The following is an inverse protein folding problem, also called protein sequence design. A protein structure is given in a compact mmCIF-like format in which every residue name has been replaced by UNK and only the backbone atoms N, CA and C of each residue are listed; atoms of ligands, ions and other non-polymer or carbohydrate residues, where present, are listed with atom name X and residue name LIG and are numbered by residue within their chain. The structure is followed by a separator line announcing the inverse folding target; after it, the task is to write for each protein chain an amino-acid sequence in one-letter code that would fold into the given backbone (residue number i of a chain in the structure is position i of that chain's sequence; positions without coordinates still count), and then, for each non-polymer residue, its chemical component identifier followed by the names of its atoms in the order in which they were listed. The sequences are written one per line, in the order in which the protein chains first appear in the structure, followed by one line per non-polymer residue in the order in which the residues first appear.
data_IF_001513025875
#
_entry.id   IF_001513025875
#
_cell.length_a   1.000
_cell.length_b   1.000
_cell.length_c   1.000
_cell.angle_alpha   90.00
_cell.angle_beta   90.00
_cell.angle_gamma   90.00
#
_symmetry.space_group_name_H-M   'P 1'
#
loop_
_entity.id
_entity.type
_entity.pdbx_description
1 polymer ?
#
# COMPACT_ATOMS: atom_id res chain seq x y z
N UNK A 1 5.11 12.61 29.84
CA UNK A 1 4.45 11.00 29.91
C UNK A 1 4.34 10.83 28.71
N UNK A 2 4.70 9.56 28.40
CA UNK A 2 4.57 8.56 27.04
C UNK A 2 3.29 6.96 27.28
N UNK A 3 1.99 7.43 26.19
CA UNK A 3 1.34 6.85 26.33
C UNK A 3 1.58 5.43 25.42
N UNK A 4 2.78 4.22 25.68
CA UNK A 4 3.08 3.93 25.26
C UNK A 4 2.35 2.57 24.12
N UNK A 5 1.45 2.68 23.06
CA UNK A 5 0.71 1.86 22.18
C UNK A 5 1.10 1.38 21.03
N UNK A 6 1.46 0.23 21.23
CA UNK A 6 1.62 -0.45 19.42
C UNK A 6 0.16 -0.79 18.39
N UNK A 7 1.25 -1.51 17.73
CA UNK A 7 -0.23 -1.89 16.98
C UNK A 7 -1.56 -2.82 17.64
N UNK A 8 -2.84 -2.63 17.93
CA UNK A 8 -3.56 -3.34 18.53
C UNK A 8 -4.11 -4.75 17.94
N UNK A 9 -4.07 -5.27 17.93
CA UNK A 9 -4.27 -7.24 17.49
C UNK A 9 -6.32 -6.89 17.61
N UNK A 10 -6.82 -7.45 16.81
CA UNK A 10 -7.99 -7.89 16.68
C UNK A 10 -8.79 -8.19 18.16
N UNK A 11 -8.33 -9.27 18.52
CA UNK A 11 -8.16 -9.83 19.56
C UNK A 11 -8.35 -9.15 20.97
N UNK A 12 -7.54 -7.92 21.05
CA UNK A 12 -6.89 -7.63 21.86
C UNK A 12 -8.16 -6.61 22.38
N UNK A 13 -8.53 -5.74 21.21
CA UNK A 13 -9.65 -4.69 21.26
C UNK A 13 -11.11 -4.82 21.35
N UNK A 14 -11.66 -6.47 20.78
CA UNK A 14 -12.91 -6.70 20.53
C UNK A 14 -13.11 -8.39 21.02
N UNK A 15 -14.35 -8.27 21.40
CA UNK A 15 -15.17 -9.55 21.44
C UNK A 15 -15.64 -10.28 19.93
N UNK A 16 -15.95 -11.50 20.05
CA UNK A 16 -16.21 -11.51 18.38
C UNK A 16 -17.72 -12.59 19.08
N UNK A 17 -18.73 -12.31 18.15
CA UNK A 17 -20.07 -12.85 18.75
C UNK A 17 -20.68 -13.19 17.47
N UNK A 18 -21.88 -14.42 17.68
CA UNK A 18 -22.09 -15.57 16.58
C UNK A 18 -23.01 -14.39 15.91
N UNK A 19 -23.17 -14.33 14.58
CA UNK A 19 -23.55 -13.52 13.64
C UNK A 19 -23.34 -12.16 13.27
N UNK A 20 -22.36 -11.89 13.67
CA UNK A 20 -21.42 -10.77 13.59
C UNK A 20 -21.35 -10.16 12.45
N UNK A 21 -22.25 -9.34 11.83
CA UNK A 21 -21.68 -9.08 10.18
C UNK A 21 -20.26 -8.03 10.36
N UNK A 22 -20.19 -7.52 8.93
CA UNK A 22 -18.98 -6.54 8.36
C UNK A 22 -19.04 -5.37 9.31
N UNK A 23 -19.85 -4.49 9.16
CA UNK A 23 -20.10 -3.36 10.42
C UNK A 23 -20.29 -3.14 11.34
N UNK A 24 -20.78 -4.40 12.31
CA UNK A 24 -20.78 -4.72 13.55
C UNK A 24 -19.35 -5.35 13.72
N UNK A 25 -18.43 -5.84 13.41
CA UNK A 25 -17.24 -5.86 13.38
C UNK A 25 -16.44 -4.66 13.41
N UNK A 26 -16.44 -3.70 12.03
CA UNK A 26 -15.68 -2.54 12.00
C UNK A 26 -16.34 -1.56 13.30
N UNK A 27 -17.32 -1.48 14.03
CA UNK A 27 -17.73 -0.46 14.63
C UNK A 27 -16.78 -0.89 16.19
N UNK A 28 -17.40 -2.29 16.16
CA UNK A 28 -16.11 -2.90 17.59
C UNK A 28 -15.30 -2.53 17.99
N UNK A 29 -14.54 -2.75 16.17
CA UNK A 29 -12.63 -2.47 15.82
C UNK A 29 -12.33 -0.79 16.81
N UNK A 30 -13.31 0.02 16.05
CA UNK A 30 -13.43 1.38 16.37
C UNK A 30 -13.49 1.46 17.94
N UNK A 31 -14.90 1.27 18.67
CA UNK A 31 -14.90 1.66 20.05
C UNK A 31 -13.76 0.55 20.84
N UNK A 32 -13.26 -0.66 20.47
CA UNK A 32 -12.13 -1.19 21.11
C UNK A 32 -10.84 -0.11 21.23
N UNK A 33 -10.09 0.57 20.17
CA UNK A 33 -9.44 1.35 19.78
C UNK A 33 -9.64 2.47 20.72
N UNK A 34 -10.83 3.41 20.34
CA UNK A 34 -11.02 4.27 21.73
C UNK A 34 -10.63 4.36 22.75
N UNK A 35 -11.61 2.97 23.27
CA UNK A 35 -11.65 2.62 24.76
C UNK A 35 -10.09 2.64 25.58
N UNK A 36 -9.25 1.67 24.19
CA UNK A 36 -7.83 1.40 24.71
C UNK A 36 -7.16 3.05 24.76
N UNK A 37 -6.84 3.72 23.95
CA UNK A 37 -6.68 5.36 24.19
C UNK A 37 -7.24 5.84 25.00
N UNK A 38 -8.45 5.87 25.50
CA UNK A 38 -9.18 6.43 26.52
C UNK A 38 -8.62 5.88 27.87
N UNK A 39 -8.47 4.65 28.33
CA UNK A 39 -7.74 4.12 29.94
C UNK A 39 -6.28 4.52 29.54
N UNK A 40 -5.52 3.99 28.93
CA UNK A 40 -4.67 4.50 28.72
C UNK A 40 -3.98 6.36 28.86
N UNK A 41 -4.46 6.74 28.35
CA UNK A 41 -4.32 8.28 28.57
C UNK A 41 -4.91 8.90 29.92
N UNK A 42 -6.39 8.18 30.80
CA UNK A 42 -6.80 8.60 31.71
C UNK A 42 -5.49 7.93 33.08
N UNK A 43 -4.87 6.40 33.02
CA UNK A 43 -4.22 6.97 33.96
C UNK A 43 -2.82 7.13 33.37
N UNK A 44 -2.25 7.75 32.36
CA UNK A 44 -0.97 8.68 31.99
C UNK A 44 -2.04 9.69 32.88
N UNK A 45 -2.66 10.10 32.68
CA UNK A 45 -2.93 11.71 33.58
C UNK A 45 -3.48 12.05 35.00
N UNK A 46 -3.47 10.68 35.53
CA UNK A 46 -3.25 10.59 36.95
C UNK A 46 -2.06 10.48 37.29
N UNK A 47 -0.56 10.01 36.39
CA UNK A 47 0.30 9.97 36.86
C UNK A 47 1.37 11.30 36.59
N UNK A 48 0.75 11.75 35.42
CA UNK A 48 1.09 13.17 35.67
C UNK A 48 0.43 14.17 36.97
N UNK A 49 -0.37 13.84 37.49
CA UNK A 49 -0.66 14.59 38.52
C UNK A 49 0.13 14.55 40.08
N UNK A 50 0.05 13.15 39.73
CA UNK A 50 0.86 12.58 41.07
C UNK A 50 2.64 13.59 40.65
N UNK A 51 3.14 13.42 39.63
CA UNK A 51 4.24 14.34 39.14
C UNK A 51 4.31 15.62 39.80
N UNK A 52 3.13 16.15 39.23
CA UNK A 52 2.89 17.41 39.37
C UNK A 52 2.73 18.31 40.89
N UNK A 53 2.25 17.30 41.70
CA UNK A 53 1.99 16.85 43.29
C UNK A 53 3.93 16.95 43.86
N UNK A 54 4.74 16.21 43.16
CA UNK A 54 6.07 16.30 43.23
C UNK A 54 6.80 17.85 42.31
N UNK A 55 6.13 18.48 42.86
CA UNK A 55 6.79 19.93 41.87
C UNK A 55 7.64 19.78 40.57
N UNK A 56 7.05 18.54 39.73
CA UNK A 56 7.31 18.84 38.13
C UNK A 56 6.45 19.53 37.57
N UNK A 57 6.41 20.32 36.38
CA UNK A 57 5.74 21.28 35.51
C UNK A 57 5.37 20.61 34.15
N UNK A 58 4.10 21.14 33.70
CA UNK A 58 4.21 21.07 32.09
C UNK A 58 4.54 20.16 31.71
N UNK A 59 4.45 18.58 32.36
CA UNK A 59 4.84 17.28 31.33
C UNK A 59 3.60 16.90 30.62
N UNK A 60 3.91 17.04 28.87
CA UNK A 60 3.22 16.73 27.89
C UNK A 60 3.04 15.19 28.11
N UNK A 61 1.61 14.76 27.42
CA UNK A 61 0.83 13.48 26.64
C UNK A 61 1.31 13.15 25.90
N UNK A 62 1.98 12.48 25.49
CA UNK A 62 2.56 11.98 24.29
C UNK A 62 1.93 10.34 24.23
N UNK A 63 0.91 10.14 23.28
CA UNK A 63 1.38 8.92 22.80
C UNK A 63 1.49 8.46 21.55
N UNK A 64 1.78 6.82 21.19
CA UNK A 64 1.80 6.31 20.24
C UNK A 64 0.60 5.64 19.44
N UNK A 65 0.65 4.88 18.24
CA UNK A 65 -0.24 4.30 17.53
C UNK A 65 0.63 3.54 16.14
N UNK A 66 0.26 2.67 15.87
CA UNK A 66 0.52 2.26 14.63
C UNK A 66 -0.97 1.12 13.70
N UNK A 67 -1.53 2.08 13.16
CA UNK A 67 -2.76 1.98 12.82
C UNK A 67 -3.29 2.32 11.43
N UNK A 68 -4.32 2.50 10.80
CA UNK A 68 -4.74 2.98 9.68
C UNK A 68 -6.12 4.21 10.23
N UNK A 69 -5.41 5.62 10.03
CA UNK A 69 -6.84 6.86 10.30
C UNK A 69 -6.98 7.12 9.05
N UNK A 70 -8.26 7.59 9.41
CA UNK A 70 -9.11 8.23 8.03
C UNK A 70 -8.28 8.85 7.71
N UNK A 71 -8.37 9.01 6.05
CA UNK A 71 -8.10 9.82 5.10
C UNK A 71 -6.27 10.20 5.10
N UNK A 72 -5.88 8.85 6.14
CA UNK A 72 -4.75 8.43 5.36
C UNK A 72 -4.56 8.34 4.37
N UNK A 73 -3.12 9.52 3.02
CA UNK A 73 -2.82 8.88 1.96
C UNK A 73 -1.61 8.06 2.28
N UNK A 74 -2.34 7.24 1.18
CA UNK A 74 -1.40 5.82 0.44
C UNK A 74 -1.06 6.10 -0.96
N UNK A 75 -0.30 5.74 -1.58
CA UNK A 75 0.52 5.97 -2.99
C UNK A 75 0.12 4.36 -3.47
N UNK A 76 -0.07 4.11 -5.16
CA UNK A 76 0.26 2.92 -5.21
C UNK A 76 1.71 2.50 -5.74
N UNK A 77 2.18 1.38 -5.03
CA UNK A 77 3.22 1.25 -4.59
C UNK A 77 4.28 1.84 -3.88
N UNK A 78 3.32 2.28 -2.62
CA UNK A 78 4.51 2.78 -1.72
C UNK A 78 4.53 1.62 -0.75
N UNK A 79 4.34 0.34 -0.72
CA UNK A 79 4.81 -0.59 -0.12
C UNK A 79 4.20 -0.83 1.34
N UNK A 80 2.64 -0.01 1.83
CA UNK A 80 1.84 -0.16 3.24
C UNK A 80 0.81 -1.01 2.31
N UNK A 81 1.04 -2.14 3.55
CA UNK A 81 0.33 -3.74 3.54
C UNK A 81 -1.01 -2.93 4.17
N UNK A 82 -2.21 -3.44 3.93
CA UNK A 82 -3.34 -3.39 4.25
C UNK A 82 -3.51 -4.22 5.72
N UNK A 83 -3.52 -3.25 6.85
CA UNK A 83 -3.21 -4.42 8.42
C UNK A 83 -5.24 -5.16 8.04
N UNK A 84 -5.92 -4.37 7.31
CA UNK A 84 -7.24 -5.27 7.34
C UNK A 84 -7.62 -5.79 6.21
N UNK A 85 -7.05 -6.84 5.81
CA UNK A 85 -7.49 -7.27 4.36
C UNK A 85 -9.09 -7.57 4.39
N UNK A 86 -9.56 -6.92 3.60
CA UNK A 86 -11.30 -6.82 3.60
C UNK A 86 -11.94 -5.92 4.05
N UNK A 87 -11.11 -4.87 4.83
CA UNK A 87 -12.55 -4.18 6.14
C UNK A 87 -11.60 -2.92 6.07
N UNK A 88 -11.36 -1.81 5.30
CA UNK A 88 -10.74 -0.22 5.69
C UNK A 88 -11.63 0.23 6.63
N UNK A 89 -11.39 0.08 8.17
CA UNK A 89 -11.50 0.66 9.65
C UNK A 89 -10.81 1.87 9.54
N UNK A 90 -11.03 3.05 9.10
CA UNK A 90 -10.61 4.41 9.22
C UNK A 90 -10.49 5.11 10.34
N UNK A 91 -9.95 5.06 11.56
CA UNK A 91 -9.74 5.70 12.80
C UNK A 91 -10.03 6.99 12.27
N UNK A 92 -10.91 8.05 12.92
CA UNK A 92 -10.81 9.59 12.67
C UNK A 92 -10.37 9.63 14.22
N UNK A 93 -9.68 11.12 13.86
CA UNK A 93 -9.01 11.82 14.84
C UNK A 93 -10.01 12.30 15.86
N UNK A 94 -11.19 12.12 15.77
CA UNK A 94 -12.26 11.90 16.91
C UNK A 94 -12.17 10.66 17.97
N UNK A 95 -11.66 9.41 17.65
CA UNK A 95 -11.64 8.03 18.10
C UNK A 95 -10.08 8.79 19.58
N UNK A 96 -8.98 9.91 19.36
CA UNK A 96 -8.18 9.82 20.35
C UNK A 96 -8.75 10.72 20.90
N UNK A 97 -8.52 10.83 22.62
CA UNK A 97 -8.32 12.01 23.59
C UNK A 97 -7.62 13.22 23.48
N UNK A 98 -8.80 14.43 23.85
CA UNK A 98 -8.44 15.84 23.36
C UNK A 98 -7.56 16.16 24.23
N UNK A 99 -6.82 15.58 25.14
CA UNK A 99 -5.75 15.72 26.24
C UNK A 99 -4.60 15.44 25.74
N UNK A 100 -4.42 14.84 24.31
CA UNK A 100 -3.04 13.90 23.62
C UNK A 100 -2.37 15.42 23.23
N UNK A 101 -0.98 15.97 23.69
CA UNK A 101 -0.21 17.12 23.38
C UNK A 101 0.47 16.40 21.93
N UNK A 102 0.59 15.28 21.45
CA UNK A 102 1.28 14.58 20.55
C UNK A 102 0.92 13.30 20.46
N UNK A 103 0.23 12.94 19.17
CA UNK A 103 -0.04 11.69 18.91
C UNK A 103 0.62 11.87 17.45
N UNK A 104 1.73 10.27 18.08
CA UNK A 104 2.83 9.75 16.86
C UNK A 104 2.61 8.46 16.29
N UNK A 105 1.66 8.83 15.28
CA UNK A 105 1.81 7.25 14.47
C UNK A 105 2.00 6.69 13.65
N UNK A 106 2.63 5.88 13.43
CA UNK A 106 3.48 4.82 12.28
C UNK A 106 2.26 4.09 11.51
N UNK A 107 2.53 3.45 10.74
CA UNK A 107 1.99 2.63 9.61
C UNK A 107 1.94 3.14 8.06
N UNK A 108 1.58 4.62 8.46
CA UNK A 108 1.98 5.21 6.78
C UNK A 108 2.87 5.70 6.65
N UNK A 109 4.08 5.15 5.20
CA UNK A 109 5.22 5.18 4.84
C UNK A 109 5.18 6.81 4.44
N UNK A 110 3.96 7.81 3.88
CA UNK A 110 3.92 9.02 3.69
C UNK A 110 3.39 9.54 4.70
N UNK A 111 4.52 10.88 5.39
CA UNK A 111 4.61 12.15 6.30
C UNK A 111 3.29 12.74 5.95
N UNK A 112 2.53 12.76 7.20
CA UNK A 112 1.35 13.63 6.62
C UNK A 112 0.54 13.76 8.17
N UNK A 113 -0.44 14.93 8.39
CA UNK A 113 -1.09 15.34 9.54
C UNK A 113 -2.64 14.41 9.21
N UNK A 114 -2.84 13.85 10.63
CA UNK A 114 -4.52 12.99 10.81
C UNK A 114 -5.32 14.38 10.57
N UNK A 115 -6.41 14.44 9.77
CA UNK A 115 -7.74 15.54 9.81
C UNK A 115 -7.22 16.89 10.29
N UNK A 116 -5.71 17.51 9.39
CA UNK A 116 -5.33 18.51 9.59
C UNK A 116 -4.70 18.96 11.24
N UNK A 117 -5.27 18.18 11.78
CA UNK A 117 -4.51 18.53 13.21
C UNK A 117 -2.82 18.41 13.16
N UNK A 118 -2.06 19.42 13.47
CA UNK A 118 -0.36 19.81 13.62
C UNK A 118 -0.01 18.48 14.62
N UNK A 119 -0.68 18.59 15.51
CA UNK A 119 -0.06 17.06 16.59
C UNK A 119 -0.40 15.99 16.46
N UNK A 120 -1.06 15.60 15.25
CA UNK A 120 -1.66 13.97 15.15
C UNK A 120 -0.78 13.63 13.79
N UNK A 121 0.32 12.94 13.45
CA UNK A 121 0.89 13.24 12.44
C UNK A 121 1.51 11.49 12.75
N UNK A 122 1.37 11.13 11.05
CA UNK A 122 2.28 9.79 10.39
C UNK A 122 3.79 10.84 10.08
N UNK A 123 4.94 10.39 10.57
CA UNK A 123 6.27 10.73 10.34
C UNK A 123 6.57 9.85 8.95
N UNK A 124 5.85 8.87 8.32
CA UNK A 124 6.35 8.29 7.29
C UNK A 124 7.47 7.68 7.54
N UNK A 125 8.11 6.75 6.54
CA UNK A 125 9.24 6.07 6.35
C UNK A 125 10.45 7.15 6.26
N UNK A 126 11.41 6.82 6.34
CA UNK A 126 12.62 7.71 6.95
C UNK A 126 13.33 7.19 4.93
N UNK A 127 12.89 6.39 4.55
CA UNK A 127 13.70 5.87 3.18
C UNK A 127 12.34 5.58 2.26
N UNK A 128 12.56 5.81 1.18
CA UNK A 128 11.19 5.11 0.09
C UNK A 128 11.17 3.55 0.11
N UNK A 129 10.23 2.80 0.72
CA UNK A 129 9.71 1.70 0.67
C UNK A 129 9.37 1.30 -0.37
N UNK A 130 8.81 2.40 -1.70
CA UNK A 130 8.74 1.44 -2.93
C UNK A 130 8.33 2.68 -3.61
N UNK A 131 8.43 2.44 -5.50
CA UNK A 131 8.48 3.59 -6.30
C UNK A 131 7.70 4.24 -6.63
N UNK A 132 6.19 4.15 -5.71
CA UNK A 132 5.38 5.22 -5.88
C UNK A 132 5.78 6.20 -4.70
N UNK A 133 6.76 5.69 -3.73
CA UNK A 133 7.16 7.00 -3.01
C UNK A 133 8.63 7.95 -3.58
N UNK A 134 8.82 7.76 -4.99
CA UNK A 134 10.60 7.89 -5.73
C UNK A 134 10.16 9.58 -5.74
N UNK A 135 9.16 10.27 -5.79
CA UNK A 135 9.44 11.70 -5.78
C UNK A 135 8.92 12.29 -4.24
N UNK A 136 8.69 11.52 -3.19
CA UNK A 136 8.71 11.98 -1.94
C UNK A 136 10.01 12.58 -1.12
N UNK A 137 10.36 13.70 -0.76
CA UNK A 137 10.92 13.88 0.32
C UNK A 137 10.66 13.26 1.51
N UNK A 138 11.47 12.51 1.83
CA UNK A 138 11.13 11.52 3.19
C UNK A 138 11.83 12.32 4.54
N UNK A 139 11.27 12.50 5.20
CA UNK A 139 11.58 13.16 6.69
C UNK A 139 11.48 12.68 8.02
N UNK A 140 12.23 13.31 8.83
CA UNK A 140 12.12 13.02 10.32
C UNK A 140 10.63 14.07 11.12
N UNK A 141 10.14 13.97 11.81
CA UNK A 141 9.56 14.84 12.66
C UNK A 141 9.87 14.88 14.11
N UNK A 142 10.56 16.00 14.41
CA UNK A 142 11.55 17.08 15.56
C UNK A 142 10.17 17.49 16.29
N UNK A 143 9.88 16.98 17.56
CA UNK A 143 9.13 17.73 18.54
C UNK A 143 9.79 18.64 19.56
N UNK A 144 9.78 19.57 20.19
CA UNK A 144 10.18 20.28 20.96
C UNK A 144 9.27 20.85 21.99
N UNK A 145 9.13 20.43 23.31
CA UNK A 145 8.66 20.54 24.16
C UNK A 145 9.18 22.07 25.39
N UNK A 146 8.65 22.62 25.46
CA UNK A 146 9.64 24.03 26.23
C UNK A 146 8.60 24.09 26.67
N UNK A 147 8.86 25.43 28.67
CA UNK A 147 7.99 26.37 29.26
C UNK A 147 7.02 26.97 28.01
N UNK A 148 7.32 27.80 26.45
CA UNK A 148 6.60 28.68 25.97
C UNK A 148 5.72 27.69 25.10
N UNK A 149 5.48 26.19 25.55
CA UNK A 149 4.80 25.38 24.41
C UNK A 149 5.47 24.33 23.81
N UNK A 150 5.26 24.02 22.76
CA UNK A 150 5.30 23.17 21.45
C UNK A 150 5.77 23.63 19.89
N UNK A 151 6.92 23.23 19.89
CA UNK A 151 7.01 23.17 18.47
C UNK A 151 6.97 21.84 17.30
N UNK A 152 6.87 21.70 16.33
CA UNK A 152 6.73 20.56 15.38
C UNK A 152 7.47 21.13 13.98
N UNK A 153 8.75 20.33 13.77
CA UNK A 153 9.31 20.69 12.36
C UNK A 153 9.94 19.52 12.13
N UNK A 154 9.58 19.53 10.50
CA UNK A 154 9.80 18.52 9.66
C UNK A 154 11.46 18.44 9.28
N UNK A 155 12.03 17.39 8.88
CA UNK A 155 13.68 17.53 8.95
C UNK A 155 13.72 16.58 7.78
N UNK A 156 14.47 17.49 6.34
CA UNK A 156 14.52 16.35 5.43
C UNK A 156 15.77 14.66 5.56
N UNK A 157 15.02 14.12 5.05
CA UNK A 157 16.38 12.96 5.28
C UNK A 157 16.94 13.23 4.39
N UNK A 158 18.32 12.88 4.00
CA UNK A 158 19.32 12.84 2.55
C UNK A 158 18.59 11.39 1.89
N UNK A 159 18.72 11.68 0.83
CA UNK A 159 18.06 10.72 -0.52
C UNK A 159 19.72 9.58 -0.48
N UNK A 160 19.75 8.75 -0.08
CA UNK A 160 20.68 7.20 -0.46
C UNK A 160 20.64 6.98 -1.14
N UNK A 161 19.77 6.84 -1.72
CA UNK A 161 19.55 5.56 -2.88
C UNK A 161 18.32 6.26 -3.94
N UNK A 162 18.80 6.88 -4.94
CA UNK A 162 17.50 7.41 -6.05
C UNK A 162 16.75 6.31 -6.74
N UNK A 163 15.12 6.52 -6.57
CA UNK A 163 14.16 5.61 -7.16
C UNK A 163 13.60 6.51 -8.51
N UNK A 164 13.78 5.83 -9.50
CA UNK A 164 12.55 6.81 -10.50
C UNK A 164 11.83 5.72 -11.06
N UNK A 165 10.41 6.29 -11.34
CA UNK A 165 9.33 5.26 -12.30
C UNK A 165 9.29 6.23 -13.90
N UNK A 166 9.45 5.21 -14.67
CA UNK A 166 9.55 5.48 -15.86
C UNK A 166 8.51 4.45 -16.57
N UNK A 167 7.42 5.23 -17.76
CA UNK A 167 6.26 5.05 -18.06
C UNK A 167 6.67 4.96 -19.60
N UNK A 168 6.28 4.43 -20.77
CA UNK A 168 6.12 4.81 -22.09
C UNK A 168 6.28 3.45 -23.08
N UNK A 169 6.74 4.25 -24.10
CA UNK A 169 7.46 3.10 -25.05
C UNK A 169 8.51 2.47 -25.17
N UNK A 170 9.02 1.75 -26.10
CA UNK A 170 10.42 1.64 -25.68
C UNK A 170 11.24 2.56 -26.28
N UNK A 171 11.16 3.20 -27.29
CA UNK A 171 11.99 4.50 -27.46
C UNK A 171 12.03 5.59 -26.25
N UNK A 172 10.52 6.08 -25.77
CA UNK A 172 10.64 6.74 -24.79
C UNK A 172 11.89 6.30 -23.52
N UNK A 173 11.41 5.07 -22.99
CA UNK A 173 12.06 4.44 -21.75
C UNK A 173 13.43 4.75 -22.43
N UNK A 174 14.03 3.94 -23.37
CA UNK A 174 15.33 4.34 -23.68
C UNK A 174 15.76 5.58 -23.54
N UNK A 175 15.44 6.64 -24.43
CA UNK A 175 15.88 8.32 -24.28
C UNK A 175 15.42 8.48 -22.58
N UNK A 176 14.74 8.19 -22.03
CA UNK A 176 14.39 8.51 -20.33
C UNK A 176 16.35 7.91 -19.66
N UNK A 177 15.92 6.69 -19.88
CA UNK A 177 17.08 5.85 -19.41
C UNK A 177 18.31 6.88 -19.62
N UNK A 178 18.77 7.14 -21.27
CA UNK A 178 19.92 7.77 -21.60
C UNK A 178 20.37 8.77 -20.74
N UNK A 179 19.01 10.13 -20.52
CA UNK A 179 19.11 11.23 -20.09
C UNK A 179 19.65 11.16 -18.75
N UNK A 180 19.11 10.12 -18.04
CA UNK A 180 19.45 9.57 -16.42
C UNK A 180 21.26 9.22 -16.32
N UNK A 181 21.63 8.46 -17.59
CA UNK A 181 22.92 8.33 -17.46
C UNK A 181 23.86 9.07 -17.07
N UNK A 182 23.50 10.18 -17.74
CA UNK A 182 24.20 11.90 -17.26
C UNK A 182 24.30 12.53 -16.35
N UNK A 183 23.31 12.06 -15.36
CA UNK A 183 23.51 12.14 -14.08
C UNK A 183 24.95 11.51 -12.78
N UNK A 184 25.28 10.30 -13.47
CA UNK A 184 26.66 9.51 -13.25
C UNK A 184 26.53 8.92 -11.53
N UNK A 185 24.95 8.80 -11.26
CA UNK A 185 24.48 8.20 -10.16
C UNK A 185 24.04 6.69 -10.37
N UNK A 186 23.72 5.91 -8.90
CA UNK A 186 23.42 4.47 -8.83
C UNK A 186 21.48 5.25 -8.64
N UNK A 187 21.15 4.64 -9.50
CA UNK A 187 19.72 4.66 -9.80
C UNK A 187 18.82 3.54 -9.59
N UNK A 188 17.66 3.00 -9.12
CA UNK A 188 16.62 1.88 -9.71
C UNK A 188 15.50 2.83 -9.91
N UNK A 189 15.19 1.58 -10.82
CA UNK A 189 14.11 1.90 -12.05
C UNK A 189 13.02 0.70 -11.87
N UNK A 190 11.96 1.35 -11.86
CA UNK A 190 10.81 0.77 -11.92
C UNK A 190 9.99 1.11 -13.39
N UNK A 191 10.09 0.17 -14.13
CA UNK A 191 9.67 0.30 -15.85
C UNK A 191 8.06 0.00 -15.90
N UNK A 192 6.98 0.82 -16.52
CA UNK A 192 6.28 0.43 -17.08
C UNK A 192 5.67 0.63 -18.54
N UNK A 193 5.95 -0.49 -19.14
CA UNK A 193 5.99 -0.67 -20.45
C UNK A 193 4.45 -0.75 -21.00
N UNK A 194 3.93 0.37 -21.92
CA UNK A 194 2.83 0.14 -22.31
C UNK A 194 2.89 0.19 -23.97
N UNK A 195 4.02 -0.61 -24.59
CA UNK A 195 4.27 -0.78 -25.96
C UNK A 195 3.78 -2.39 -26.48
N UNK A 196 4.14 -2.65 -27.28
CA UNK A 196 3.35 -3.89 -27.88
C UNK A 196 4.41 -5.32 -28.72
N UNK A 197 6.09 -4.29 -27.89
CA UNK A 197 6.93 -5.24 -28.49
C UNK A 197 7.06 -6.64 -27.40
N UNK A 198 7.67 -7.76 -27.21
CA UNK A 198 7.83 -9.46 -26.85
C UNK A 198 8.65 -8.87 -25.76
N UNK A 199 8.79 -9.31 -24.66
CA UNK A 199 9.28 -9.25 -23.00
C UNK A 199 10.53 -9.20 -23.14
N UNK A 200 11.26 -10.12 -24.56
CA UNK A 200 12.51 -10.74 -24.32
C UNK A 200 13.00 -9.39 -24.99
N UNK A 201 12.35 -8.78 -26.21
CA UNK A 201 12.84 -7.60 -27.15
C UNK A 201 12.87 -6.63 -26.00
N UNK A 202 11.92 -5.95 -25.16
CA UNK A 202 12.09 -5.03 -24.26
C UNK A 202 12.99 -4.99 -23.06
N UNK A 203 13.61 -6.25 -22.39
CA UNK A 203 14.35 -6.77 -21.83
C UNK A 203 15.91 -6.59 -22.72
N UNK A 204 16.18 -6.85 -23.37
CA UNK A 204 17.13 -6.78 -24.31
C UNK A 204 17.84 -5.18 -24.61
N UNK A 205 16.60 -4.26 -24.58
CA UNK A 205 16.61 -3.09 -25.10
C UNK A 205 17.13 -2.25 -24.21
N UNK A 206 16.17 -2.68 -23.27
CA UNK A 206 16.52 -1.97 -21.68
C UNK A 206 18.11 -2.54 -21.20
N UNK A 207 18.34 -3.44 -21.30
CA UNK A 207 19.59 -3.82 -20.54
C UNK A 207 20.83 -2.90 -21.69
N UNK A 208 20.63 -3.04 -23.07
CA UNK A 208 21.89 -2.41 -23.61
C UNK A 208 21.85 -0.68 -23.09
N UNK A 209 20.31 0.03 -22.99
CA UNK A 209 20.36 1.23 -22.76
C UNK A 209 21.28 1.18 -21.30
N UNK A 210 20.90 0.73 -20.35
CA UNK A 210 21.25 0.61 -18.99
C UNK A 210 23.26 0.39 -18.90
N UNK A 211 23.56 -0.49 -20.14
CA UNK A 211 24.85 -0.98 -20.45
C UNK A 211 25.83 0.28 -19.54
N UNK A 212 26.79 0.22 -18.76
CA UNK A 212 28.01 1.09 -19.06
C UNK A 212 27.60 2.11 -17.10
N UNK A 213 26.44 2.14 -17.27
CA UNK A 213 25.88 2.73 -16.01
C UNK A 213 25.61 1.55 -14.63
N UNK A 214 25.57 2.67 -13.39
CA UNK A 214 24.95 2.39 -11.68
C UNK A 214 23.53 2.26 -12.17
N UNK A 215 22.71 2.42 -13.47
CA UNK A 215 21.46 2.15 -13.58
C UNK A 215 20.96 0.65 -13.26
N UNK A 216 20.02 0.82 -12.44
CA UNK A 216 19.60 -1.02 -11.95
C UNK A 216 18.05 -1.28 -12.29
N UNK A 217 17.14 -1.96 -13.34
CA UNK A 217 16.15 -2.12 -13.38
C UNK A 217 15.23 -3.30 -12.80
N UNK A 218 14.78 -2.77 -11.32
CA UNK A 218 14.36 -3.42 -10.67
C UNK A 218 13.14 -4.58 -10.93
N UNK A 219 12.11 -3.54 -11.83
CA UNK A 219 10.85 -4.21 -11.84
C UNK A 219 10.80 -3.82 -13.36
N UNK A 220 9.92 -4.66 -14.69
CA UNK A 220 9.56 -4.17 -15.82
C UNK A 220 7.73 -4.88 -15.40
N UNK A 221 6.75 -3.93 -15.33
CA UNK A 221 5.49 -4.16 -15.82
C UNK A 221 5.06 -3.95 -17.11
N UNK A 222 4.40 -4.65 -17.76
CA UNK A 222 3.56 -4.86 -18.89
C UNK A 222 2.18 -4.52 -18.97
N UNK A 223 2.17 -3.15 -18.66
CA UNK A 223 0.72 -2.44 -18.46
C UNK A 223 -0.36 -2.88 -19.21
N UNK A 224 -0.20 -3.52 -20.47
CA UNK A 224 -1.20 -3.66 -21.86
C UNK A 224 -1.83 -5.07 -21.19
N UNK A 225 -1.17 -6.32 -20.66
CA UNK A 225 -1.25 -7.27 -20.05
C UNK A 225 -1.89 -6.91 -18.56
N UNK A 226 -1.22 -5.70 -17.77
CA UNK A 226 -1.86 -5.61 -16.26
C UNK A 226 -3.47 -5.18 -16.69
N UNK A 227 -3.13 -4.60 -17.52
CA UNK A 227 -5.15 -3.71 -17.33
C UNK A 227 -5.87 -5.19 -18.18
N UNK A 228 -5.69 -5.49 -19.06
CA UNK A 228 -6.10 -6.73 -19.50
C UNK A 228 -6.70 -7.74 -18.38
N UNK A 229 -5.60 -8.20 -17.75
CA UNK A 229 -6.07 -8.61 -16.41
C UNK A 229 -6.71 -8.19 -14.80
N UNK A 230 -6.91 -6.86 -15.20
CA UNK A 230 -7.62 -6.18 -14.21
C UNK A 230 -9.33 -5.49 -14.44
N UNK A 231 -8.93 -5.55 -16.21
CA UNK A 231 -10.64 -5.23 -16.47
C UNK A 231 -11.19 -6.70 -16.89
N UNK A 232 -10.69 -8.10 -16.48
CA UNK A 232 -11.18 -9.11 -16.67
C UNK A 232 -11.76 -9.14 -14.77
N UNK A 233 -11.15 -8.79 -13.78
CA UNK A 233 -11.48 -8.46 -12.15
C UNK A 233 -12.70 -7.84 -11.86
N UNK A 234 -12.87 -7.03 -12.99
CA UNK A 234 -13.88 -6.00 -12.50
C UNK A 234 -15.18 -6.31 -13.42
N UNK A 235 -14.92 -7.09 -14.31
CA UNK A 235 -16.49 -8.25 -14.43
C UNK A 235 -16.41 -8.94 -13.11
N UNK A 236 -17.19 -8.82 -12.57
CA UNK A 236 -17.37 -9.78 -11.16
C UNK A 236 -18.18 -10.76 -11.85
N UNK A 237 -17.32 -12.34 -12.82
CA UNK A 237 -18.20 -13.41 -12.64
C UNK A 237 -17.78 -14.09 -11.05
N UNK A 238 -18.43 -14.80 -10.48
CA UNK A 238 -18.59 -15.83 -9.37
C UNK A 238 -17.77 -16.90 -10.06
N UNK A 239 -16.93 -17.61 -9.18
CA UNK A 239 -16.37 -18.39 -9.26
C UNK A 239 -17.08 -19.86 -9.47
N UNK A 240 -18.59 -19.17 -9.24
CA UNK A 240 -19.71 -20.85 -8.97
C UNK A 240 -20.27 -20.57 -10.40
N UNK A 241 -19.64 -19.38 -11.20
CA UNK A 241 -20.29 -19.21 -12.66
C UNK A 241 -19.12 -20.12 -14.43
N UNK A 242 -18.18 -20.13 -13.67
CA UNK A 242 -16.56 -20.48 -14.27
C UNK A 242 -16.95 -21.40 -14.97
N UNK A 243 -17.27 -21.71 -15.85
CA UNK A 243 -17.46 -23.24 -16.47
C UNK A 243 -16.08 -23.32 -17.69
N UNK A 244 -15.79 -24.25 -17.96
CA UNK A 244 -14.48 -24.18 -18.91
C UNK A 244 -14.53 -23.36 -20.38
N UNK A 245 -15.90 -23.91 -20.53
CA UNK A 245 -16.83 -23.35 -21.81
C UNK A 245 -16.03 -21.68 -21.48
N UNK A 246 -16.85 -20.75 -20.73
CA UNK A 246 -16.93 -19.47 -20.54
C UNK A 246 -15.33 -19.13 -20.62
N UNK A 247 -14.56 -19.76 -19.67
CA UNK A 247 -13.05 -19.50 -19.73
C UNK A 247 -12.37 -18.96 -21.25
N UNK A 248 -12.41 -20.46 -21.54
CA UNK A 248 -11.76 -20.17 -22.96
C UNK A 248 -12.67 -19.36 -23.97
N UNK A 249 -13.59 -19.11 -23.99
CA UNK A 249 -14.10 -17.76 -25.05
C UNK A 249 -13.81 -16.87 -24.85
N UNK A 250 -13.51 -16.09 -23.80
CA UNK A 250 -12.87 -15.25 -23.37
C UNK A 250 -11.38 -15.28 -23.52
N UNK A 251 -10.51 -15.76 -23.43
CA UNK A 251 -9.54 -16.43 -24.21
C UNK A 251 -9.13 -16.06 -25.58
N UNK A 252 -10.33 -16.73 -26.55
CA UNK A 252 -10.50 -16.44 -27.74
C UNK A 252 -10.75 -14.63 -28.44
N UNK A 253 -11.00 -14.31 -27.70
CA UNK A 253 -11.31 -12.77 -27.25
C UNK A 253 -10.56 -12.08 -27.64
N UNK A 254 -8.75 -12.29 -27.63
CA UNK A 254 -7.57 -11.84 -27.91
C UNK A 254 -7.72 -11.66 -29.53
N UNK A 255 -7.33 -9.87 -29.25
CA UNK A 255 -7.29 -9.54 -31.10
C UNK A 255 -6.14 -9.44 -31.76
N UNK A 256 -5.04 -10.51 -31.23
CA UNK A 256 -3.76 -10.83 -32.34
C UNK A 256 -4.37 -12.46 -32.54
N UNK A 257 -5.51 -12.88 -32.41
CA UNK A 257 -6.17 -13.98 -32.89
C UNK A 257 -6.84 -13.97 -34.18
N UNK A 258 -6.22 -14.34 -35.22
CA UNK A 258 -7.30 -14.10 -36.73
C UNK A 258 -8.73 -15.45 -36.66
N UNK A 259 -9.75 -15.10 -37.61
CA UNK A 259 -11.23 -15.84 -37.47
C UNK A 259 -10.88 -17.19 -37.48
N UNK A 260 -9.69 -17.87 -38.26
CA UNK A 260 -9.80 -18.91 -38.62
C UNK A 260 -8.97 -19.81 -37.49
N UNK A 261 -8.13 -19.20 -37.22
CA UNK A 261 -7.56 -19.85 -35.48
C UNK A 261 -8.21 -19.94 -34.16
N UNK A 262 -9.28 -18.99 -34.06
CA UNK A 262 -10.33 -19.03 -33.25
C UNK A 262 -11.39 -20.45 -33.64
N UNK A 263 -11.99 -20.20 -34.75
CA UNK A 263 -12.84 -21.17 -34.37
C UNK A 263 -12.14 -22.89 -34.86
N UNK A 264 -10.31 -22.99 -35.15
CA UNK A 264 -10.22 -24.40 -35.47
C UNK A 264 -9.74 -24.47 -33.52
N UNK A 265 -9.20 -23.52 -32.71
CA UNK A 265 -9.05 -23.62 -31.55
C UNK A 265 -10.42 -24.09 -30.83
N UNK A 266 -11.74 -23.07 -30.67
CA UNK A 266 -12.67 -23.79 -30.57
C UNK A 266 -13.17 -25.40 -30.82
N UNK A 267 -12.67 -25.28 -31.89
CA UNK A 267 -13.40 -27.36 -32.69
C UNK A 267 -12.28 -28.35 -31.62
N UNK A 268 -10.87 -27.74 -31.07
CA UNK A 268 -9.74 -28.93 -30.95
C UNK A 268 -10.08 -28.50 -28.93
N UNK A 269 -10.79 -27.85 -28.50
CA UNK A 269 -11.21 -27.35 -27.09
C UNK A 269 -12.48 -28.09 -26.63
N UNK A 270 -13.37 -28.02 -27.44
CA UNK A 270 -14.46 -28.68 -27.22
C UNK A 270 -14.23 -30.29 -27.73
N UNK A 271 -13.41 -31.08 -28.58
CA UNK A 271 -13.53 -32.62 -28.55
C UNK A 271 -12.19 -33.23 -27.41
N UNK A 272 -11.49 -31.82 -26.76
CA UNK A 272 -10.54 -32.33 -25.38
C UNK A 272 -11.59 -32.51 -24.38
N UNK A 273 -12.55 -31.39 -24.32
CA UNK A 273 -13.41 -31.58 -23.07
C UNK A 273 -14.05 -32.56 -23.29
N UNK A 274 -14.18 -33.12 -24.44
CA UNK A 274 -15.67 -34.66 -24.90
C UNK A 274 -14.87 -35.53 -24.51
N UNK A 275 -13.36 -35.45 -24.99
CA UNK A 275 -12.39 -36.29 -24.64
C UNK A 275 -12.19 -37.32 -23.14
N UNK A 276 -12.08 -35.91 -22.51
CA UNK A 276 -11.78 -35.59 -20.85
C UNK A 276 -13.02 -36.31 -20.14
N UNK A 277 -14.19 -35.68 -20.32
CA UNK A 277 -15.53 -36.69 -19.89
C UNK A 277 -16.01 -37.75 -20.26
N UNK A 278 -15.24 -38.29 -21.48
CA UNK A 278 -15.57 -39.88 -21.84
C UNK A 278 -14.42 -40.69 -21.10
N UNK A 279 -13.68 -40.15 -20.87
CA UNK A 279 -12.28 -40.96 -19.77
C UNK A 279 -12.81 -40.92 -18.85
N UNK A 280 -13.14 -39.89 -17.69
CA UNK A 280 -13.24 -40.16 -16.48
C UNK A 280 -14.10 -40.73 -15.62
N UNK A 281 -13.49 -41.69 -15.40
CA UNK A 281 -14.07 -42.97 -14.75
C UNK A 281 -15.03 -42.75 -13.74
N UNK A 282 -14.74 -41.34 -12.76
CA UNK A 282 -15.42 -40.91 -11.23
C UNK A 282 -16.67 -40.02 -11.89
N UNK A 283 -17.32 -39.73 -13.11
CA UNK A 283 -17.98 -39.02 -13.42
C UNK A 283 -19.01 -39.67 -12.96
N UNK A 284 -19.80 -40.14 -12.25
CA UNK A 284 -21.23 -40.48 -12.09
C UNK A 284 -21.38 -40.14 -10.77
#
# INVERSE_FOLDING_TARGET
MICAVPYLRDKEIRTIEAGETIDDKNLKILQGIKNHYDIVCQIAQEKIEEYERLGYKNIPLIATGHLFAARGKTVEGDGVRDLYVGNLVQVSASQFPENIDYLALGHLHIAQTVSGKEHMRYSGSPIPMGFGEAKQQKVIVKIEFSQNGKTIESIPVPTFQHLERLRGSLETLTERINELKEAKKSIWLEIEYDGNATSGTVRERLAEATNGSEIEILCIKNMRILNSVLTVKESEVSLDNLTPDYVFERVLENPTLDEKSRSMLKHCFEELLKSLAETDINAK
#
